data_IF_520289172612
#
_entry.id   IF_520289172612
#
_cell.length_a   1.000
_cell.length_b   1.000
_cell.length_c   1.000
_cell.angle_alpha   90.00
_cell.angle_beta   90.00
_cell.angle_gamma   90.00
#
_symmetry.space_group_name_H-M   'P 1'
#
loop_
_entity.id
_entity.type
_entity.pdbx_description
1 polymer ?
#
# COMPACT_ATOMS: atom_id res chain seq x y z
N UNK A 1 7.81 13.43 -5.56
CA UNK A 1 7.81 11.95 -5.39
C UNK A 1 8.00 11.73 -3.88
N UNK A 2 6.99 10.74 -3.24
CA UNK A 2 7.49 10.75 -1.62
C UNK A 2 8.59 9.72 -1.65
N UNK A 3 9.73 9.76 -0.88
CA UNK A 3 11.05 8.97 -0.78
C UNK A 3 10.71 7.39 -0.49
N UNK A 4 9.73 7.13 0.24
CA UNK A 4 8.98 6.40 0.84
C UNK A 4 8.77 5.27 -0.20
N UNK A 5 8.15 6.21 -1.42
CA UNK A 5 6.97 5.49 -2.49
C UNK A 5 8.44 5.14 -3.51
N UNK A 6 9.42 5.62 -3.69
CA UNK A 6 10.55 5.24 -3.93
C UNK A 6 11.39 4.61 -4.35
N UNK A 7 11.59 4.21 -2.94
CA UNK A 7 12.21 3.58 -1.97
C UNK A 7 11.75 1.98 -2.26
N UNK A 8 10.40 1.98 -2.28
CA UNK A 8 9.41 0.95 -2.71
C UNK A 8 9.37 0.40 -3.57
N UNK A 9 9.09 1.52 -5.14
CA UNK A 9 9.33 1.06 -6.13
C UNK A 9 10.57 0.11 -6.65
N UNK A 10 12.00 0.81 -6.04
CA UNK A 10 12.95 0.13 -6.23
C UNK A 10 12.85 -1.19 -5.75
N UNK A 11 12.32 -1.49 -4.38
CA UNK A 11 12.23 -2.63 -3.62
C UNK A 11 11.68 -3.88 -4.66
N UNK A 12 10.32 -2.97 -5.13
CA UNK A 12 9.30 -4.06 -6.14
C UNK A 12 9.88 -4.32 -7.35
N UNK A 13 10.65 -3.48 -8.11
CA UNK A 13 11.34 -3.64 -9.21
C UNK A 13 12.91 -4.49 -9.30
N UNK A 14 13.65 -4.04 -8.90
CA UNK A 14 14.73 -4.71 -8.19
C UNK A 14 15.39 -6.13 -7.40
N UNK A 15 14.19 -6.22 -6.93
CA UNK A 15 14.40 -6.87 -5.47
C UNK A 15 13.23 -8.00 -5.66
N UNK A 16 11.78 -7.89 -6.21
CA UNK A 16 10.62 -8.62 -6.20
C UNK A 16 11.05 -9.12 -8.02
N UNK A 17 11.23 -8.47 -8.45
CA UNK A 17 11.24 -7.98 -10.23
C UNK A 17 9.80 -8.21 -10.94
N UNK A 18 9.18 -7.42 -9.85
CA UNK A 18 7.63 -7.09 -10.71
C UNK A 18 8.09 -6.36 -11.74
N UNK A 19 7.10 -6.45 -12.69
CA UNK A 19 7.13 -5.74 -14.09
C UNK A 19 6.71 -4.37 -13.70
N UNK A 20 6.95 -3.53 -14.64
CA UNK A 20 6.64 -1.70 -14.38
C UNK A 20 5.02 -1.72 -13.76
N UNK A 21 4.25 -2.31 -14.81
CA UNK A 21 2.68 -2.20 -14.75
C UNK A 21 2.50 -2.88 -13.47
N UNK A 22 3.04 -3.58 -12.21
CA UNK A 22 2.42 -4.38 -11.11
C UNK A 22 3.54 -3.65 -10.20
N UNK A 23 4.59 -2.52 -10.82
CA UNK A 23 4.70 -1.86 -9.68
C UNK A 23 3.86 -0.77 -9.33
N UNK A 24 3.78 0.06 -10.95
CA UNK A 24 3.06 0.91 -10.77
C UNK A 24 0.99 0.76 -10.39
N UNK A 25 0.71 -0.99 -10.35
CA UNK A 25 -0.61 -0.80 -9.45
C UNK A 25 0.19 -1.12 -7.90
N UNK A 26 0.79 -1.82 -7.68
CA UNK A 26 1.36 -1.69 -5.73
C UNK A 26 1.83 -0.14 -5.59
N UNK A 27 2.32 1.05 -6.29
CA UNK A 27 2.35 2.51 -5.89
C UNK A 27 1.15 3.09 -5.85
N UNK A 28 -0.10 2.86 -6.83
CA UNK A 28 -1.31 3.29 -6.73
C UNK A 28 -1.99 2.88 -5.39
N UNK A 29 -1.89 1.48 -4.84
CA UNK A 29 -2.46 1.28 -4.15
C UNK A 29 -2.04 1.68 -2.51
N UNK A 30 -0.08 1.77 -2.58
CA UNK A 30 -0.13 2.43 -1.15
C UNK A 30 -0.05 3.67 -1.04
N UNK A 31 -0.49 4.53 -1.97
CA UNK A 31 -0.48 6.17 -2.15
C UNK A 31 -2.32 5.85 -1.15
N UNK A 32 -2.96 5.54 -1.62
CA UNK A 32 -4.44 5.80 -1.29
C UNK A 32 -4.34 5.28 0.42
N UNK A 33 -3.49 4.36 0.30
CA UNK A 33 -3.48 4.21 1.62
C UNK A 33 -2.56 4.79 3.18
N UNK A 34 -1.62 5.69 1.99
CA UNK A 34 -0.96 6.78 2.99
C UNK A 34 -1.74 7.94 2.79
N UNK A 35 -2.39 8.34 1.85
CA UNK A 35 -3.27 9.20 1.81
C UNK A 35 -4.80 8.91 2.56
N UNK A 36 -5.21 7.66 3.04
CA UNK A 36 -6.09 7.84 3.80
C UNK A 36 -5.61 8.07 5.74
N UNK A 37 -4.00 7.34 5.60
CA UNK A 37 -3.65 7.13 6.79
C UNK A 37 -3.70 8.58 7.43
N UNK A 38 -3.29 9.71 6.46
CA UNK A 38 -3.13 11.53 6.92
C UNK A 38 -4.21 11.71 6.65
N UNK A 39 -5.30 11.29 6.04
CA UNK A 39 -6.61 11.96 6.54
C UNK A 39 -7.43 11.55 8.26
N UNK A 40 -6.76 10.42 8.53
CA UNK A 40 -6.97 10.13 9.89
C UNK A 40 -6.29 9.99 10.79
N UNK A 41 -4.99 11.47 10.21
CA UNK A 41 -4.26 12.17 11.41
C UNK A 41 -3.48 10.60 12.15
N UNK A 42 -2.90 9.32 11.65
CA UNK A 42 -2.88 8.25 11.84
C UNK A 42 -1.32 7.99 11.61
N UNK A 43 -0.31 8.15 12.51
CA UNK A 43 1.13 8.06 11.56
C UNK A 43 1.25 6.12 11.19
N UNK A 44 2.68 6.20 10.29
CA UNK A 44 2.81 5.12 9.75
C UNK A 44 3.17 3.80 11.23
N UNK A 45 3.92 4.48 12.26
CA UNK A 45 4.15 3.69 13.07
C UNK A 45 3.15 3.31 13.73
N UNK A 46 2.22 4.17 14.16
CA UNK A 46 0.45 3.81 14.87
C UNK A 46 -0.51 2.45 14.25
N UNK A 47 -0.36 2.22 12.99
CA UNK A 47 -1.15 1.54 12.10
C UNK A 47 -0.85 0.23 12.30
N UNK A 48 -1.84 -0.54 13.23
CA UNK A 48 -2.17 -2.32 13.65
C UNK A 48 -2.68 -2.59 12.28
N UNK A 49 -3.27 -3.88 12.68
CA UNK A 49 -3.71 -5.10 12.00
C UNK A 49 -5.36 -4.73 11.83
N UNK A 50 -5.87 -3.85 13.09
CA UNK A 50 -7.18 -3.65 13.33
C UNK A 50 -7.62 -1.88 12.17
N UNK A 51 -6.76 -1.38 12.34
CA UNK A 51 -7.08 0.34 11.57
C UNK A 51 -6.82 -0.28 9.98
N UNK A 52 -6.05 -1.09 9.81
CA UNK A 52 -5.61 -1.72 8.25
C UNK A 52 -6.67 -2.40 7.87
N UNK A 53 -7.35 -3.12 8.57
CA UNK A 53 -8.67 -3.82 8.14
C UNK A 53 -9.82 -2.83 7.66
N UNK A 54 -10.20 -1.69 8.92
CA UNK A 54 -11.02 -0.83 8.68
C UNK A 54 -10.92 -0.45 7.30
N UNK A 55 -9.52 0.22 7.06
CA UNK A 55 -9.21 0.73 5.68
C UNK A 55 -9.43 -0.02 4.81
N UNK A 56 -9.29 -1.20 4.63
CA UNK A 56 -9.89 -1.96 3.51
C UNK A 56 -11.01 -2.45 3.75
N UNK A 57 -12.03 -2.19 4.82
CA UNK A 57 -13.74 -2.10 4.85
C UNK A 57 -14.28 -1.47 4.39
N UNK A 58 -13.55 0.23 4.31
CA UNK A 58 -13.75 1.62 4.41
C UNK A 58 -13.84 1.22 2.35
N UNK A 59 -12.89 0.67 1.93
CA UNK A 59 -13.47 0.77 0.17
C UNK A 59 -13.76 -0.44 -0.12
N UNK A 60 -14.46 0.11 -1.49
CA UNK A 60 -14.90 -0.95 -1.97
C UNK A 60 -15.05 -1.67 -3.22
N UNK A 61 -14.12 -2.44 -2.89
CA UNK A 61 -12.61 -3.36 -3.13
C UNK A 61 -13.26 -5.07 -3.59
N UNK A 62 -13.14 -5.02 -5.04
CA UNK A 62 -13.21 -6.47 -5.39
C UNK A 62 -12.24 -7.55 -4.17
N UNK A 63 -12.38 -8.53 -4.23
CA UNK A 63 -11.41 -9.53 -3.17
C UNK A 63 -10.36 -9.32 -3.94
N UNK A 64 -10.39 -9.35 -5.13
CA UNK A 64 -8.98 -9.51 -5.64
C UNK A 64 -8.41 -8.50 -5.50
N UNK A 65 -8.83 -6.86 -5.43
CA UNK A 65 -8.11 -5.75 -5.31
C UNK A 65 -7.96 -5.58 -3.82
N UNK A 66 -8.91 -6.51 -2.67
CA UNK A 66 -8.47 -6.48 -1.39
C UNK A 66 -7.21 -7.28 -0.96
N UNK A 67 -6.79 -8.68 -1.46
CA UNK A 67 -5.88 -9.00 -1.51
C UNK A 67 -4.48 -8.78 -1.94
N UNK A 68 -4.74 -7.76 -3.07
CA UNK A 68 -3.38 -7.28 -3.54
C UNK A 68 -3.05 -6.14 -2.65
N UNK A 69 -3.87 -4.99 -2.03
CA UNK A 69 -3.45 -4.50 -1.56
C UNK A 69 -3.19 -4.23 0.25
N UNK A 70 -3.30 -5.98 0.37
CA UNK A 70 -2.60 -6.59 1.70
C UNK A 70 -1.63 -7.31 1.55
N UNK A 71 -1.00 -7.64 0.26
CA UNK A 71 0.27 -8.11 0.02
C UNK A 71 0.84 -6.69 -0.62
N UNK A 72 0.42 -5.55 -1.05
CA UNK A 72 1.24 -4.44 -1.19
C UNK A 72 1.86 -3.17 0.06
N UNK A 73 0.40 -3.70 1.06
CA UNK A 73 0.79 -3.56 2.48
C UNK A 73 2.23 -3.84 3.28
N UNK A 74 1.77 -5.25 3.03
CA UNK A 74 2.52 -6.21 4.05
C UNK A 74 4.20 -6.02 3.45
N UNK A 75 4.66 -5.90 1.91
CA UNK A 75 5.75 -5.78 1.51
C UNK A 75 6.57 -4.51 2.02
N UNK A 76 5.38 -3.24 2.27
CA UNK A 76 5.78 -2.37 2.33
C UNK A 76 6.36 -1.43 4.16
N UNK A 77 4.90 -1.93 4.95
CA UNK A 77 5.73 -2.01 6.57
C UNK A 77 6.98 -2.60 7.03
#
# INVERSE_FOLDING_TARGET
MNRLLSAYAYYLQFQKKYSLHTVESYLRDTQKFLDFIQEKNVTLESVDNGKFLEFLGAQELSSRSRSRLISALRNFL
#
